data_IF_214671119575
#
_entry.id   IF_214671119575
#
_cell.length_a   1.000
_cell.length_b   1.000
_cell.length_c   1.000
_cell.angle_alpha   90.00
_cell.angle_beta   90.00
_cell.angle_gamma   90.00
#
_symmetry.space_group_name_H-M   'P 1'
#
loop_
_entity.id
_entity.type
_entity.pdbx_description
1 polymer ?
#
# COMPACT_ATOMS: atom_id res chain seq x y z
N UNK A 1 -21.16 43.37 -22.92
CA UNK A 1 -21.30 41.71 -23.43
C UNK A 1 -20.19 41.08 -23.12
N UNK A 2 -18.64 41.67 -22.91
CA UNK A 2 -17.89 41.17 -22.25
C UNK A 2 -17.43 40.78 -20.80
N UNK A 3 -17.87 42.01 -20.28
CA UNK A 3 -17.44 41.52 -18.70
C UNK A 3 -18.29 41.06 -17.96
N UNK A 4 -19.51 40.29 -18.35
CA UNK A 4 -20.49 39.33 -17.90
C UNK A 4 -20.11 37.64 -17.66
N UNK A 5 -19.32 37.62 -19.00
CA UNK A 5 -18.57 36.45 -19.12
C UNK A 5 -17.31 36.29 -18.46
N UNK A 6 -16.49 37.40 -18.30
CA UNK A 6 -15.33 37.38 -17.16
C UNK A 6 -15.84 37.20 -15.63
N UNK A 7 -16.88 37.62 -15.38
CA UNK A 7 -17.92 37.65 -14.16
C UNK A 7 -17.95 36.11 -14.03
N UNK A 8 -18.54 35.31 -15.11
CA UNK A 8 -19.03 33.94 -15.13
C UNK A 8 -17.79 32.43 -15.13
N UNK A 9 -16.76 33.53 -16.27
CA UNK A 9 -16.00 32.47 -15.74
C UNK A 9 -14.61 32.73 -14.35
N UNK A 10 -14.85 33.56 -13.57
CA UNK A 10 -13.93 33.85 -12.71
C UNK A 10 -14.90 33.39 -11.49
N UNK A 11 -16.14 33.22 -11.70
CA UNK A 11 -16.91 32.71 -10.26
C UNK A 11 -17.25 31.16 -10.98
N UNK A 12 -16.92 30.75 -12.16
CA UNK A 12 -16.93 28.96 -12.42
C UNK A 12 -15.86 28.27 -11.34
N UNK A 13 -14.06 29.48 -11.83
CA UNK A 13 -12.81 28.63 -11.36
C UNK A 13 -13.27 28.76 -10.00
N UNK A 14 -13.49 29.44 -9.33
CA UNK A 14 -13.22 29.52 -7.70
C UNK A 14 -14.31 28.33 -7.62
N UNK A 15 -15.50 27.54 -7.50
CA UNK A 15 -16.21 26.71 -7.44
C UNK A 15 -15.39 25.94 -7.52
N UNK A 16 -14.65 25.19 -8.78
CA UNK A 16 -13.97 24.21 -9.37
C UNK A 16 -12.80 23.83 -8.28
N UNK A 17 -12.26 25.38 -7.69
CA UNK A 17 -11.25 25.43 -6.85
C UNK A 17 -11.82 25.49 -5.35
N UNK A 18 -12.72 25.42 -4.78
CA UNK A 18 -13.45 24.99 -3.64
C UNK A 18 -14.31 23.07 -3.35
N UNK A 19 -14.31 22.83 -4.49
CA UNK A 19 -14.67 21.59 -4.33
C UNK A 19 -13.94 20.14 -4.36
N UNK A 20 -12.93 20.74 -5.08
CA UNK A 20 -11.80 19.91 -5.22
C UNK A 20 -11.19 19.09 -4.27
N UNK A 21 -11.15 19.57 -3.02
CA UNK A 21 -10.84 19.04 -1.66
C UNK A 21 -11.68 18.13 -0.86
N UNK A 22 -12.87 18.06 -1.26
CA UNK A 22 -13.86 16.98 -0.68
C UNK A 22 -13.45 15.35 -1.03
N UNK A 23 -13.23 15.34 -2.19
CA UNK A 23 -13.03 14.08 -2.32
C UNK A 23 -11.60 13.28 -2.50
N UNK A 24 -10.89 13.08 -2.11
CA UNK A 24 -9.38 12.16 -2.25
C UNK A 24 -9.31 11.59 -3.29
N UNK A 25 -9.97 11.77 -4.07
CA UNK A 25 -9.93 10.65 -5.64
C UNK A 25 -8.81 9.83 -5.42
N UNK A 26 -7.63 10.16 -4.84
CA UNK A 26 -6.40 9.38 -5.16
C UNK A 26 -6.68 8.27 -3.95
N UNK A 27 -6.82 8.43 -2.45
CA UNK A 27 -7.35 8.13 -1.70
C UNK A 27 -8.49 6.55 -1.92
N UNK A 28 -9.33 6.54 -2.67
CA UNK A 28 -10.58 6.37 -3.09
C UNK A 28 -10.43 5.29 -3.92
N UNK A 29 -9.77 5.85 -4.84
CA UNK A 29 -9.00 5.19 -6.27
C UNK A 29 -7.99 3.96 -5.68
N UNK A 30 -6.70 4.69 -4.45
CA UNK A 30 -5.63 3.58 -3.39
C UNK A 30 -6.37 2.52 -2.97
N UNK A 31 -7.44 2.55 -2.23
CA UNK A 31 -8.87 1.61 -1.66
C UNK A 31 -8.96 0.82 -2.42
N UNK A 32 -9.86 1.13 -3.47
CA UNK A 32 -10.45 0.47 -4.55
C UNK A 32 -9.11 -0.36 -4.91
N UNK A 33 -7.70 -0.31 -5.33
CA UNK A 33 -6.92 -0.87 -5.63
C UNK A 33 -6.59 -2.33 -4.65
N UNK A 34 -6.77 -1.68 -3.31
CA UNK A 34 -6.03 -2.33 -2.01
C UNK A 34 -7.49 -3.78 -2.33
N UNK A 35 -8.73 -3.30 -2.79
CA UNK A 35 -9.63 -4.15 -2.10
C UNK A 35 -9.30 -5.43 -3.42
N UNK A 36 -9.01 -4.59 -4.54
CA UNK A 36 -8.50 -5.20 -5.89
C UNK A 36 -7.32 -6.50 -6.00
N UNK A 37 -6.40 -5.97 -5.33
CA UNK A 37 -5.46 -6.93 -4.98
C UNK A 37 -6.00 -7.95 -3.86
N UNK A 38 -6.24 -7.47 -2.75
CA UNK A 38 -6.96 -8.52 -1.84
C UNK A 38 -7.81 -9.52 -1.88
N UNK A 39 -8.65 -9.26 -3.35
CA UNK A 39 -9.65 -9.72 -3.80
C UNK A 39 -8.84 -11.19 -4.87
N UNK A 40 -7.82 -10.34 -5.72
CA UNK A 40 -6.67 -11.41 -6.68
C UNK A 40 -5.82 -12.33 -5.62
N UNK A 41 -5.68 -11.93 -4.28
CA UNK A 41 -4.88 -13.11 -3.53
C UNK A 41 -5.61 -13.73 -3.36
N UNK A 42 -7.23 -13.51 -3.04
CA UNK A 42 -8.22 -14.92 -2.45
C UNK A 42 -8.23 -16.05 -3.56
N UNK A 43 -8.06 -15.34 -4.73
CA UNK A 43 -8.34 -16.05 -5.67
C UNK A 43 -7.14 -17.10 -6.25
N UNK A 44 -6.23 -16.89 -5.89
CA UNK A 44 -5.32 -17.68 -5.44
C UNK A 44 -4.33 -16.58 -7.20
N UNK A 45 -4.36 -15.91 -7.32
CA UNK A 45 -3.44 -14.83 -8.64
C UNK A 45 -2.58 -14.03 -7.10
N UNK A 46 -1.16 -14.17 -8.77
CA UNK A 46 0.17 -13.45 -7.63
C UNK A 46 -0.35 -11.74 -8.29
N UNK A 47 0.28 -11.41 -7.11
CA UNK A 47 0.03 -10.14 -6.61
C UNK A 47 0.87 -9.06 -5.86
N UNK A 48 1.21 -7.96 -6.49
CA UNK A 48 1.94 -7.34 -6.30
C UNK A 48 1.48 -6.13 -5.22
N UNK A 49 2.01 -6.03 -3.79
CA UNK A 49 1.67 -4.86 -2.58
C UNK A 49 2.74 -4.22 -2.45
N UNK A 50 2.30 -3.15 -2.09
CA UNK A 50 3.41 -2.22 -1.82
C UNK A 50 3.95 -2.50 0.03
N UNK A 51 5.47 -2.05 0.00
CA UNK A 51 5.36 -2.05 1.73
C UNK A 51 6.59 -1.22 1.59
N UNK A 52 6.97 -1.15 2.49
CA UNK A 52 8.49 -0.92 3.06
C UNK A 52 8.78 -1.86 3.93
N UNK A 53 10.28 -2.35 3.49
CA UNK A 53 10.99 -3.43 3.95
C UNK A 53 12.14 -3.16 4.52
N UNK A 54 12.37 -3.25 6.08
CA UNK A 54 13.96 -3.45 6.34
C UNK A 54 14.20 -5.06 6.90
N UNK A 55 15.12 -5.33 6.11
CA UNK A 55 15.69 -6.71 6.51
C UNK A 55 17.19 -7.19 6.22
N UNK A 56 17.82 -7.90 6.51
CA UNK A 56 19.52 -7.98 6.59
C UNK A 56 19.43 -8.38 5.80
N UNK A 57 19.11 -9.34 5.13
CA UNK A 57 19.59 -10.25 3.84
C UNK A 57 18.76 -9.72 2.52
N UNK A 58 17.91 -9.08 2.69
CA UNK A 58 16.76 -8.31 1.24
C UNK A 58 17.58 -7.19 0.73
N UNK A 59 17.76 -6.15 2.05
CA UNK A 59 17.75 -4.74 1.85
C UNK A 59 19.29 -4.39 2.28
N UNK A 60 20.35 -5.29 2.69
CA UNK A 60 21.01 -4.94 3.56
C UNK A 60 20.68 -4.11 4.87
N UNK A 61 19.84 -4.49 5.71
CA UNK A 61 19.43 -3.70 6.99
C UNK A 61 19.14 -2.59 6.90
N UNK A 62 18.68 -1.69 5.55
CA UNK A 62 18.50 -0.22 4.82
C UNK A 62 16.43 -0.60 5.01
N UNK A 63 16.24 0.78 5.11
CA UNK A 63 14.22 0.83 5.16
C UNK A 63 14.16 0.84 3.49
N UNK A 64 13.82 0.45 2.55
CA UNK A 64 13.35 0.28 1.30
C UNK A 64 11.87 0.48 1.02
N UNK A 65 11.78 1.05 0.24
CA UNK A 65 10.31 0.99 -0.20
C UNK A 65 10.39 0.18 -1.45
N UNK A 66 8.98 -0.59 -1.38
CA UNK A 66 8.95 -1.59 -3.19
C UNK A 66 7.74 -2.17 -2.56
N UNK A 67 7.65 -3.81 -3.12
CA UNK A 67 6.28 -4.38 -3.00
C UNK A 67 6.67 -6.27 -2.79
N UNK A 68 6.14 -6.47 -2.14
CA UNK A 68 6.20 -8.14 -1.83
C UNK A 68 5.43 -8.85 -2.83
N UNK A 69 5.66 -9.48 -3.91
CA UNK A 69 4.59 -10.49 -4.51
C UNK A 69 4.06 -11.55 -4.03
N UNK A 70 3.33 -11.82 -3.79
CA UNK A 70 2.31 -12.53 -2.87
C UNK A 70 1.05 -13.54 -3.77
N UNK A 71 0.76 -14.52 -3.32
CA UNK A 71 -0.11 -15.62 -4.08
C UNK A 71 0.40 -15.76 -4.98
N UNK A 72 -0.25 -17.00 -6.05
CA UNK A 72 -0.08 -17.63 -6.98
C UNK A 72 0.35 -19.19 -6.70
N UNK A 73 0.29 -19.46 -5.39
CA UNK A 73 0.79 -21.02 -4.76
C UNK A 73 2.38 -20.76 -4.72
N UNK A 74 2.93 -19.58 -4.98
CA UNK A 74 4.68 -19.36 -4.76
C UNK A 74 4.89 -19.03 -3.21
N UNK A 75 6.33 -18.73 -2.77
CA UNK A 75 7.03 -18.64 -1.96
C UNK A 75 6.70 -16.25 -1.96
N UNK A 76 6.60 -16.10 -1.27
CA UNK A 76 6.45 -14.77 -0.95
C UNK A 76 7.76 -14.33 -1.37
N UNK A 77 8.05 -13.37 -2.05
CA UNK A 77 9.10 -12.49 -2.79
C UNK A 77 9.36 -10.88 -2.50
N UNK A 78 10.79 -10.87 -2.57
CA UNK A 78 10.73 -9.31 -2.53
C UNK A 78 11.28 -9.16 -3.78
N UNK A 79 11.83 -8.08 -5.06
CA UNK A 79 12.06 -8.14 -6.07
C UNK A 79 12.87 -9.96 -6.64
N UNK A 80 12.26 -10.24 -6.66
CA UNK A 80 12.53 -11.94 -7.26
C UNK A 80 13.27 -12.83 -6.17
N UNK A 81 13.94 -11.89 -4.79
CA UNK A 81 14.28 -13.02 -4.26
C UNK A 81 13.05 -13.31 -3.05
N UNK A 82 13.57 -14.99 -2.07
CA UNK A 82 12.68 -14.86 -1.34
C UNK A 82 12.50 -14.49 -0.28
N UNK A 83 11.28 -14.42 0.15
CA UNK A 83 10.94 -13.11 1.50
C UNK A 83 10.22 -14.33 2.60
N UNK A 84 11.21 -14.46 3.50
CA UNK A 84 11.45 -15.77 4.50
C UNK A 84 11.47 -15.06 5.96
N UNK A 85 10.80 -14.18 6.57
CA UNK A 85 11.19 -13.21 7.79
C UNK A 85 11.08 -14.32 9.03
N UNK A 86 10.15 -15.62 8.84
CA UNK A 86 9.85 -16.39 9.99
C UNK A 86 8.90 -15.53 10.41
N UNK A 87 8.20 -15.88 11.68
CA UNK A 87 7.04 -15.54 12.70
C UNK A 87 7.32 -13.72 12.44
N UNK A 88 6.16 -13.04 12.42
CA UNK A 88 6.18 -12.01 12.12
C UNK A 88 5.65 -11.29 13.47
N UNK A 89 5.33 -10.60 14.12
CA UNK A 89 5.01 -10.03 15.38
C UNK A 89 4.34 -8.60 14.90
N UNK A 90 2.80 -8.56 15.12
CA UNK A 90 2.89 -6.79 14.92
C UNK A 90 3.31 -5.75 15.70
N UNK A 91 3.37 -4.71 16.05
CA UNK A 91 4.08 -3.79 17.06
C UNK A 91 3.24 -2.40 16.59
N UNK A 92 3.24 -1.92 15.62
CA UNK A 92 2.30 -0.57 15.65
C UNK A 92 1.48 -0.54 14.94
N UNK A 93 0.20 -0.22 14.66
CA UNK A 93 -0.96 0.13 14.05
C UNK A 93 -1.23 1.64 13.87
N UNK A 94 -1.24 1.85 12.58
CA UNK A 94 -1.94 3.61 12.58
C UNK A 94 -2.39 3.44 11.32
N UNK A 95 -3.61 4.87 11.13
CA UNK A 95 -4.03 4.57 9.28
C UNK A 95 -3.43 4.50 8.09
N UNK A 96 -2.33 4.39 8.33
CA UNK A 96 -1.43 4.49 6.82
C UNK A 96 -0.15 3.23 6.95
N UNK A 97 -0.10 2.91 8.12
CA UNK A 97 0.71 1.52 7.92
C UNK A 97 0.30 0.48 9.19
N UNK A 98 0.95 -1.09 9.14
CA UNK A 98 0.67 -1.07 10.49
C UNK A 98 2.54 -2.08 9.99
N UNK A 99 3.19 -2.17 11.16
CA UNK A 99 4.41 -2.50 11.03
C UNK A 99 4.67 -3.44 11.94
N UNK A 100 5.32 -4.78 11.10
CA UNK A 100 5.61 -6.11 11.54
C UNK A 100 7.20 -6.24 12.00
N UNK A 101 7.50 -6.91 12.82
CA UNK A 101 8.96 -7.19 13.35
C UNK A 101 9.03 -8.61 13.49
N UNK A 102 10.29 -9.67 12.78
CA UNK A 102 10.54 -10.20 12.69
C UNK A 102 11.15 -10.61 14.49
N UNK A 103 10.84 -11.97 14.84
CA UNK A 103 10.93 -12.24 16.70
C UNK A 103 12.63 -11.87 16.51
N UNK A 104 13.57 -12.01 16.04
CA UNK A 104 15.41 -11.81 15.86
C UNK A 104 15.31 -10.06 15.96
N UNK A 105 14.47 -9.22 15.45
CA UNK A 105 14.22 -7.72 15.05
C UNK A 105 15.25 -7.54 14.04
N UNK A 106 15.64 -8.53 13.46
CA UNK A 106 16.66 -8.17 11.61
C UNK A 106 15.48 -7.92 10.68
N UNK A 107 14.24 -8.05 10.82
CA UNK A 107 13.28 -7.51 9.50
C UNK A 107 12.16 -6.25 10.55
N UNK A 108 11.65 -5.52 9.99
CA UNK A 108 10.52 -5.17 9.60
C UNK A 108 10.17 -4.73 8.13
N UNK A 109 8.51 -5.02 8.48
CA UNK A 109 7.59 -4.91 7.51
C UNK A 109 6.49 -3.76 7.90
N UNK A 110 6.37 -2.70 7.00
CA UNK A 110 5.25 -1.66 7.12
C UNK A 110 4.47 -2.18 5.80
N UNK A 111 3.64 -2.24 5.88
CA UNK A 111 2.22 -2.54 4.99
C UNK A 111 0.83 -1.64 5.72
N UNK A 112 0.53 -1.12 4.19
CA UNK A 112 -1.38 -1.19 4.28
C UNK A 112 -2.36 -1.68 5.46
N UNK A 113 -2.92 -1.31 6.43
CA UNK A 113 -3.75 -2.26 7.28
C UNK A 113 -4.25 -3.18 6.53
N UNK A 114 -5.49 -2.74 5.28
CA UNK A 114 -6.20 -3.41 4.07
C UNK A 114 -5.42 -4.14 3.50
N UNK A 115 -3.71 -4.71 3.57
CA UNK A 115 -3.23 -5.38 2.43
C UNK A 115 -2.43 -6.39 3.58
N UNK A 116 -2.38 -6.30 5.29
CA UNK A 116 -1.54 -6.80 6.11
C UNK A 116 -2.04 -8.29 6.27
N UNK A 117 -3.49 -8.44 6.26
CA UNK A 117 -3.82 -10.26 6.70
C UNK A 117 -3.40 -10.94 5.32
N UNK A 118 -3.59 -10.85 4.19
CA UNK A 118 -3.72 -11.69 2.94
C UNK A 118 -1.83 -11.51 2.90
N UNK A 119 -0.99 -10.97 3.41
CA UNK A 119 0.04 -10.97 3.35
C UNK A 119 0.94 -12.31 4.40
N UNK A 120 0.20 -12.01 5.50
CA UNK A 120 0.71 -12.66 6.50
C UNK A 120 0.03 -13.90 6.33
N UNK A 121 -0.98 -14.41 5.91
CA UNK A 121 -1.52 -15.78 5.53
C UNK A 121 -0.56 -16.74 4.59
N UNK A 122 0.06 -15.28 3.80
CA UNK A 122 1.10 -16.15 2.52
C UNK A 122 2.29 -16.64 3.30
N UNK A 123 2.60 -16.08 4.53
CA UNK A 123 4.08 -16.34 4.70
C UNK A 123 3.67 -17.36 6.33
N UNK A 124 3.01 -18.13 6.29
CA UNK A 124 2.78 -19.14 6.93
C UNK A 124 2.49 -20.47 6.42
#
# INVERSE_FOLDING_TARGET
>A
MGEILALLGRGLLVIAGHLAPLVDWFDVRERRRRRTRAAAIARGERTEIPCVLKDAELTGGAEQEGRLAVGGGKAVTWRGQEFAPGALTMQAVDRQAVTFHSADRRTELRVHPDEAAPILRALE
#
